data_IF_307123326082
#
_entry.id   IF_307123326082
#
_cell.length_a   1.000
_cell.length_b   1.000
_cell.length_c   1.000
_cell.angle_alpha   90.00
_cell.angle_beta   90.00
_cell.angle_gamma   90.00
#
_symmetry.space_group_name_H-M   'P 1'
#
loop_
_entity.id
_entity.type
_entity.pdbx_description
1 polymer ?
#
# COMPACT_ATOMS: atom_id res chain seq x y z
N UNK A 1 -26.45 10.37 31.20
CA UNK A 1 -25.30 9.44 30.68
C UNK A 1 -24.36 9.45 29.54
N UNK A 2 -23.68 10.39 28.89
CA UNK A 2 -23.08 10.29 27.80
C UNK A 2 -22.13 9.32 27.28
N UNK A 3 -21.44 8.22 26.57
CA UNK A 3 -20.65 7.61 26.48
C UNK A 3 -19.58 8.33 25.84
N UNK A 4 -18.32 8.74 27.17
CA UNK A 4 -17.23 9.45 26.29
C UNK A 4 -16.66 8.90 25.34
N UNK A 5 -16.81 9.56 24.14
CA UNK A 5 -15.98 8.68 22.84
C UNK A 5 -14.47 9.40 23.05
N UNK A 6 -14.00 8.31 23.27
CA UNK A 6 -12.48 7.57 23.41
C UNK A 6 -11.80 7.75 21.61
N UNK A 7 -10.91 8.97 22.05
CA UNK A 7 -10.06 8.35 20.96
C UNK A 7 -9.46 7.02 20.60
N UNK A 8 -9.00 6.39 19.18
CA UNK A 8 -8.30 5.21 19.17
C UNK A 8 -6.70 5.76 20.28
N UNK A 9 -7.06 5.08 20.90
CA UNK A 9 -5.26 5.06 21.59
C UNK A 9 -4.03 5.30 20.50
N UNK A 10 -3.82 6.11 20.88
CA UNK A 10 -2.35 6.86 20.53
C UNK A 10 -1.16 5.37 20.54
N UNK A 11 -0.74 4.86 19.99
CA UNK A 11 0.11 4.23 20.02
C UNK A 11 1.18 4.49 20.92
N UNK A 12 1.35 4.47 22.32
CA UNK A 12 1.98 4.46 23.27
C UNK A 12 3.37 4.00 22.78
N UNK A 13 4.43 4.38 22.89
CA UNK A 13 5.73 4.15 23.38
C UNK A 13 5.64 2.11 23.68
N UNK A 14 5.12 1.59 24.35
CA UNK A 14 4.75 0.29 24.57
C UNK A 14 4.08 -0.18 24.05
N UNK A 15 3.04 0.20 23.16
CA UNK A 15 2.57 -0.11 21.82
C UNK A 15 3.43 -0.46 20.23
N UNK A 16 4.56 0.88 20.27
CA UNK A 16 5.65 0.57 19.58
C UNK A 16 6.69 -0.85 19.75
N UNK A 17 7.12 -1.24 21.07
CA UNK A 17 7.93 -2.01 21.77
C UNK A 17 7.00 -3.38 21.54
N UNK A 18 5.82 -3.40 21.38
CA UNK A 18 5.07 -4.65 21.60
C UNK A 18 4.96 -5.26 19.85
N UNK A 19 4.76 -3.98 19.25
CA UNK A 19 4.50 -4.43 17.88
C UNK A 19 6.24 -4.99 17.14
N UNK A 20 7.35 -4.30 17.77
CA UNK A 20 8.80 -4.65 17.36
C UNK A 20 8.92 -6.19 18.02
N UNK A 21 8.04 -6.30 19.51
CA UNK A 21 8.73 -7.65 19.83
C UNK A 21 7.87 -9.08 18.97
N UNK A 22 6.17 -8.56 18.62
CA UNK A 22 5.39 -9.43 17.93
C UNK A 22 6.24 -9.76 16.40
N UNK A 23 6.91 -8.47 15.92
CA UNK A 23 7.58 -8.48 14.55
C UNK A 23 9.38 -8.59 14.89
N UNK A 24 9.43 -9.18 15.49
CA UNK A 24 11.10 -9.18 15.60
C UNK A 24 11.26 -9.94 14.06
N UNK A 25 11.95 -9.74 13.00
CA UNK A 25 12.70 -9.70 12.00
C UNK A 25 14.04 -9.98 12.65
N UNK A 26 14.50 -11.63 12.80
CA UNK A 26 15.17 -11.74 12.49
C UNK A 26 15.92 -11.61 11.09
N UNK A 27 16.63 -10.69 10.59
CA UNK A 27 16.95 -10.38 9.11
C UNK A 27 17.26 -12.05 8.97
N UNK A 28 16.94 -12.93 8.09
CA UNK A 28 16.94 -13.83 7.29
C UNK A 28 17.15 -13.05 5.59
N UNK A 29 18.02 -12.51 6.02
CA UNK A 29 18.28 -11.86 4.73
C UNK A 29 18.88 -12.53 3.76
N UNK A 30 18.11 -13.13 2.72
CA UNK A 30 18.81 -14.64 1.45
C UNK A 30 20.40 -14.28 1.38
N UNK A 31 21.10 -15.08 1.59
CA UNK A 31 22.22 -15.54 0.80
C UNK A 31 21.82 -15.15 -0.37
N UNK A 32 22.82 -14.35 -1.12
CA UNK A 32 23.06 -14.50 -2.69
C UNK A 32 22.62 -15.15 -3.23
N UNK A 33 21.27 -16.06 -3.84
CA UNK A 33 20.82 -16.67 -4.62
C UNK A 33 21.17 -16.20 -5.91
N UNK A 34 22.11 -16.72 -7.15
CA UNK A 34 22.16 -16.18 -8.43
C UNK A 34 20.79 -16.49 -9.39
N UNK A 35 19.42 -16.65 -8.58
CA UNK A 35 18.39 -16.62 -8.92
C UNK A 35 17.77 -15.03 -9.18
N UNK A 36 17.98 -14.50 -10.18
CA UNK A 36 16.63 -13.14 -10.15
C UNK A 36 15.24 -13.45 -10.09
N UNK A 37 14.88 -13.61 -8.69
CA UNK A 37 13.97 -13.71 -8.02
C UNK A 37 12.80 -12.13 -8.78
N UNK A 38 12.24 -12.30 -9.81
CA UNK A 38 11.38 -11.12 -9.66
C UNK A 38 10.18 -11.08 -9.38
N UNK A 39 10.36 -10.17 -8.27
CA UNK A 39 9.35 -9.64 -6.93
C UNK A 39 8.12 -9.08 -7.74
N UNK A 40 6.82 -9.43 -7.69
CA UNK A 40 5.83 -9.28 -8.34
C UNK A 40 5.10 -7.97 -7.67
N UNK A 41 5.00 -6.61 -8.36
CA UNK A 41 4.74 -4.96 -7.52
C UNK A 41 3.94 -5.16 -7.97
N UNK A 42 2.35 -4.90 -6.94
CA UNK A 42 1.34 -4.63 -7.67
C UNK A 42 0.51 -3.07 -6.83
N UNK A 43 -0.13 -2.43 -7.07
CA UNK A 43 -0.88 -1.35 -7.37
C UNK A 43 -2.48 -1.55 -6.83
N UNK A 44 -3.05 -1.01 -5.81
CA UNK A 44 -4.58 -1.10 -6.30
C UNK A 44 -4.96 0.59 -6.09
N UNK A 45 -6.02 0.68 -6.84
CA UNK A 45 -6.63 1.82 -6.75
C UNK A 45 -8.53 1.87 -6.66
N UNK A 46 -8.80 3.13 -6.79
CA UNK A 46 -10.69 2.76 -6.79
C UNK A 46 -11.27 3.67 -6.10
N UNK A 47 -12.31 4.29 -6.06
CA UNK A 47 -12.94 5.05 -5.47
C UNK A 47 -12.89 4.67 -3.62
N UNK A 48 -12.58 5.96 -2.84
CA UNK A 48 -12.48 6.21 -1.68
C UNK A 48 -13.60 5.44 -0.57
N UNK A 49 -13.24 4.74 -0.02
CA UNK A 49 -14.24 4.00 0.74
C UNK A 49 -14.52 2.36 0.01
N UNK A 50 -14.03 2.24 -1.22
CA UNK A 50 -14.80 0.71 -2.04
C UNK A 50 -14.12 -0.38 -1.25
N UNK A 51 -13.38 -0.05 -0.63
CA UNK A 51 -12.67 -1.74 0.08
C UNK A 51 -11.39 -1.85 -0.37
N UNK A 52 -10.59 -0.91 -0.92
CA UNK A 52 -9.04 -1.67 -1.26
C UNK A 52 -8.39 -2.21 -0.33
N UNK A 53 -8.23 -1.15 0.75
CA UNK A 53 -7.34 -1.97 2.13
C UNK A 53 -7.93 -3.10 2.55
N UNK A 54 -8.87 -3.03 2.67
CA UNK A 54 -9.73 -4.91 3.15
C UNK A 54 -9.23 -5.78 2.27
N UNK A 55 -9.53 -5.46 0.75
CA UNK A 55 -9.42 -5.95 -0.27
C UNK A 55 -7.77 -6.92 -0.48
N UNK A 56 -6.75 -6.16 0.09
CA UNK A 56 -5.36 -5.87 -0.34
C UNK A 56 -4.85 -7.04 1.41
N UNK A 57 -5.54 -6.24 2.71
CA UNK A 57 -4.89 -7.06 3.74
C UNK A 57 -5.37 -8.70 3.32
N UNK A 58 -6.59 -8.73 3.30
CA UNK A 58 -7.00 -10.08 3.13
C UNK A 58 -6.02 -11.06 1.89
N UNK A 59 -6.08 -10.25 0.93
CA UNK A 59 -5.44 -11.18 -0.69
C UNK A 59 -3.91 -11.40 0.22
N UNK A 60 -3.25 -10.42 0.90
CA UNK A 60 -2.06 -10.16 1.46
C UNK A 60 -2.13 -11.62 2.69
N UNK A 61 -2.69 -11.47 3.04
CA UNK A 61 -2.94 -12.54 4.23
C UNK A 61 -3.42 -14.38 3.34
N UNK A 62 -3.86 -14.18 2.79
CA UNK A 62 -4.19 -15.37 1.78
C UNK A 62 -2.84 -15.67 0.85
N UNK A 63 -2.14 -15.27 0.50
CA UNK A 63 -1.21 -15.36 -0.72
C UNK A 63 0.13 -15.44 0.51
N UNK A 64 0.31 -14.97 1.83
CA UNK A 64 1.19 -15.63 2.75
C UNK A 64 0.95 -16.83 3.25
N UNK A 65 -0.60 -17.47 3.66
CA UNK A 65 -1.25 -18.64 4.29
C UNK A 65 -0.40 -19.63 3.00
N UNK A 66 -0.94 -19.37 1.51
CA UNK A 66 -0.14 -20.14 0.55
C UNK A 66 1.45 -20.37 0.19
N UNK A 67 2.26 -19.85 1.36
CA UNK A 67 3.53 -19.49 1.23
C UNK A 67 4.38 -18.76 0.99
N UNK A 68 3.79 -18.04 0.35
CA UNK A 68 4.15 -16.68 -0.71
C UNK A 68 4.92 -15.57 0.57
N UNK A 69 6.30 -15.09 0.29
CA UNK A 69 6.53 -13.43 0.95
C UNK A 69 5.84 -12.56 0.38
N UNK A 70 5.37 -11.81 1.51
CA UNK A 70 4.40 -10.71 0.95
C UNK A 70 4.42 -9.67 1.35
N UNK A 71 4.67 -8.61 1.01
CA UNK A 71 4.79 -7.41 1.75
C UNK A 71 3.57 -6.40 1.45
N UNK A 72 2.73 -6.01 2.44
CA UNK A 72 2.06 -4.75 2.26
C UNK A 72 2.55 -3.32 2.39
N UNK A 73 2.32 -2.68 1.91
CA UNK A 73 2.86 -0.80 1.87
C UNK A 73 1.27 -0.19 1.70
N UNK A 74 0.95 0.67 2.54
CA UNK A 74 0.22 1.50 3.13
C UNK A 74 0.31 2.32 2.53
N UNK A 75 0.18 3.07 1.39
CA UNK A 75 0.65 4.44 0.41
C UNK A 75 -0.57 5.51 0.66
N UNK A 76 -1.49 5.37 1.75
CA UNK A 76 -2.33 6.46 1.92
C UNK A 76 -1.71 7.38 2.96
N UNK A 77 -1.61 8.70 2.76
CA UNK A 77 -1.46 9.24 4.10
C UNK A 77 -2.50 9.31 5.27
N UNK A 78 -3.34 8.64 5.42
CA UNK A 78 -4.13 8.48 6.23
C UNK A 78 -2.98 7.32 7.30
N UNK A 79 -2.35 6.42 6.63
CA UNK A 79 -1.64 5.58 7.62
C UNK A 79 -2.61 4.53 8.09
N UNK A 80 -3.46 3.83 7.71
CA UNK A 80 -4.07 3.06 8.22
C UNK A 80 -4.66 1.36 7.89
N UNK A 81 -3.76 1.58 6.20
CA UNK A 81 -3.96 0.19 5.71
C UNK A 81 -3.74 -1.18 6.52
N UNK A 82 -2.45 -1.15 7.36
CA UNK A 82 -2.13 -2.23 8.03
C UNK A 82 -2.89 -2.36 9.43
N UNK A 83 -3.73 -1.73 9.84
CA UNK A 83 -4.60 -2.05 11.24
C UNK A 83 -5.95 -3.14 11.11
N UNK A 84 -6.07 -3.54 9.71
CA UNK A 84 -6.48 -5.02 9.39
C UNK A 84 -6.09 -6.00 10.09
N UNK A 85 -4.73 -5.61 9.77
CA UNK A 85 -3.47 -6.96 9.82
C UNK A 85 -3.47 -6.73 11.58
N UNK A 86 -3.05 -5.95 11.82
CA UNK A 86 -2.63 -5.61 13.41
C UNK A 86 -3.57 -5.09 14.72
N UNK A 87 -4.92 -5.51 14.45
CA UNK A 87 -6.21 -5.56 15.45
C UNK A 87 -6.18 -4.43 15.63
N UNK A 88 -6.58 -3.41 14.31
CA UNK A 88 -7.11 -2.27 14.58
C UNK A 88 -6.23 -1.11 14.92
N UNK A 89 -4.88 -1.59 14.69
CA UNK A 89 -3.75 -0.78 14.84
C UNK A 89 -3.10 -0.84 13.80
N UNK A 90 -2.86 0.70 13.12
CA UNK A 90 -1.77 0.92 11.94
C UNK A 90 -0.13 0.95 12.87
N UNK A 91 0.75 0.17 11.75
CA UNK A 91 2.43 0.31 11.59
C UNK A 91 2.82 2.04 11.94
N UNK A 92 3.78 1.91 12.63
CA UNK A 92 4.49 3.26 12.44
C UNK A 92 5.07 3.35 11.30
N UNK A 93 4.49 4.92 10.99
CA UNK A 93 5.43 5.25 9.49
C UNK A 93 6.34 5.39 9.04
N UNK A 94 7.10 5.32 8.14
CA UNK A 94 8.13 5.35 7.58
C UNK A 94 8.82 6.64 7.44
N UNK A 95 7.73 8.09 7.38
CA UNK A 95 8.03 9.14 7.67
C UNK A 95 8.18 9.71 9.07
N UNK A 96 7.45 9.59 9.71
CA UNK A 96 7.42 9.78 11.47
C UNK A 96 8.33 9.08 11.73
N UNK A 97 9.27 7.97 11.64
CA UNK A 97 9.94 6.61 12.05
C UNK A 97 11.60 7.57 11.92
N UNK A 98 11.74 7.89 10.64
CA UNK A 98 12.13 8.62 10.02
C UNK A 98 12.94 9.74 10.76
N UNK A 99 11.77 10.90 10.51
CA UNK A 99 11.55 12.25 11.18
C UNK A 99 12.39 11.92 12.73
N UNK A 100 11.94 10.79 13.95
CA UNK A 100 12.39 10.86 15.03
C UNK A 100 13.86 10.41 15.23
N UNK A 101 14.10 9.39 13.66
CA UNK A 101 15.49 8.44 13.85
C UNK A 101 16.56 9.89 13.79
N UNK A 102 16.66 10.75 12.51
CA UNK A 102 17.16 11.83 12.62
C UNK A 102 17.53 12.91 13.59
N UNK A 103 16.43 13.12 14.25
CA UNK A 103 15.99 14.20 14.98
C UNK A 103 17.45 13.63 16.71
N UNK A 104 17.45 11.91 16.47
CA UNK A 104 17.73 11.52 17.52
C UNK A 104 19.20 11.24 17.15
N UNK A 105 19.92 11.40 15.60
CA UNK A 105 21.67 11.25 15.35
C UNK A 105 21.18 9.82 14.91
N UNK A 106 20.27 9.22 14.80
CA UNK A 106 20.02 7.67 13.88
C UNK A 106 20.27 7.56 12.90
N UNK A 107 20.24 6.61 12.23
CA UNK A 107 20.00 5.87 10.74
C UNK A 107 18.66 5.35 10.81
N UNK A 108 17.66 4.84 9.81
CA UNK A 108 16.83 4.51 10.01
C UNK A 108 17.17 3.25 9.30
N UNK A 109 16.86 2.22 10.16
CA UNK A 109 16.71 0.76 9.48
C UNK A 109 15.00 0.06 9.27
N UNK A 110 15.41 -1.23 8.02
CA UNK A 110 14.17 -1.78 8.02
C UNK A 110 13.23 -2.04 9.15
N UNK A 111 13.68 -2.95 10.39
CA UNK A 111 13.78 -3.06 11.25
C UNK A 111 12.79 -2.21 12.43
N UNK A 112 12.93 -1.24 11.88
CA UNK A 112 12.40 0.38 12.57
C UNK A 112 10.54 0.63 11.60
N UNK A 113 10.92 0.18 10.74
CA UNK A 113 9.07 0.20 9.93
C UNK A 113 8.72 -1.29 9.70
N UNK A 114 9.58 -1.96 9.03
CA UNK A 114 8.63 -3.00 8.55
C UNK A 114 8.10 -4.36 9.57
N UNK A 115 7.24 -4.68 9.62
CA UNK A 115 6.53 -5.27 11.01
C UNK A 115 5.81 -6.83 10.37
N UNK A 116 6.13 -7.79 10.86
CA UNK A 116 5.51 -8.94 10.63
C UNK A 116 4.00 -9.81 11.36
N UNK A 117 3.08 -10.21 10.84
CA UNK A 117 1.92 -10.81 11.33
C UNK A 117 1.08 -11.87 10.50
N UNK A 118 0.61 -12.68 11.25
CA UNK A 118 0.36 -14.07 10.40
C UNK A 118 1.32 -14.30 9.19
N UNK A 119 2.56 -14.56 9.41
CA UNK A 119 3.20 -14.34 7.29
C UNK A 119 3.44 -13.25 6.73
N UNK A 120 2.40 -12.16 6.78
CA UNK A 120 2.16 -11.06 6.16
C UNK A 120 3.50 -9.80 6.69
N UNK A 121 4.55 -9.57 5.86
CA UNK A 121 5.27 -8.34 6.07
C UNK A 121 4.31 -6.99 5.84
N UNK A 122 4.46 -6.26 6.74
CA UNK A 122 3.71 -5.01 6.22
C UNK A 122 4.29 -3.87 6.67
N UNK A 123 4.37 -2.35 6.04
CA UNK A 123 4.51 -0.79 6.02
C UNK A 123 3.38 0.16 6.05
N UNK A 124 3.66 0.88 6.77
CA UNK A 124 3.30 2.27 6.15
C UNK A 124 4.38 3.78 5.88
N UNK A 125 3.99 3.78 4.43
CA UNK A 125 4.75 5.12 4.18
C UNK A 125 4.86 6.38 5.25
N UNK A 126 3.54 6.60 5.69
CA UNK A 126 2.81 7.82 6.33
C UNK A 126 2.76 9.26 5.21
N UNK A 127 2.05 10.22 5.39
CA UNK A 127 2.06 11.49 5.19
C UNK A 127 2.39 12.81 5.80
N UNK A 128 2.34 14.24 5.31
CA UNK A 128 2.39 15.47 5.87
C UNK A 128 1.36 15.25 6.81
N UNK A 129 1.36 16.00 8.01
CA UNK A 129 0.76 16.22 8.92
C UNK A 129 -0.63 17.05 8.60
N UNK A 130 -1.62 16.40 9.16
CA UNK A 130 -3.21 17.38 9.00
C UNK A 130 -2.94 18.18 8.42
N UNK A 131 -3.55 19.29 7.35
CA UNK A 131 -3.64 20.54 7.11
C UNK A 131 -1.78 21.06 6.68
N UNK A 132 -1.40 20.07 6.61
CA UNK A 132 0.09 20.77 6.49
C UNK A 132 0.62 19.68 5.01
N UNK A 133 0.68 20.37 3.65
CA UNK A 133 1.44 19.87 2.52
C UNK A 133 0.75 19.11 1.99
N UNK A 134 0.99 18.55 0.90
CA UNK A 134 0.52 17.50 -0.46
C UNK A 134 0.62 16.43 0.04
N UNK A 135 -0.34 15.28 -0.15
CA UNK A 135 -0.09 14.22 0.33
C UNK A 135 0.80 13.35 -0.83
N UNK A 136 0.55 13.68 -1.61
CA UNK A 136 1.54 13.23 -3.25
C UNK A 136 2.84 13.54 -2.95
N UNK A 137 3.62 14.55 -2.43
CA UNK A 137 4.96 15.14 -1.71
C UNK A 137 4.88 13.74 -0.83
N UNK A 138 4.07 13.63 -0.03
CA UNK A 138 4.39 12.69 1.28
C UNK A 138 4.87 11.10 0.49
N UNK A 139 4.07 10.69 -0.34
CA UNK A 139 3.91 9.87 -0.92
C UNK A 139 5.51 9.24 -1.52
N UNK A 140 5.98 10.49 -2.67
CA UNK A 140 7.43 10.73 -3.08
C UNK A 140 8.49 10.28 -2.54
N UNK A 141 7.84 11.00 -0.70
CA UNK A 141 9.13 11.48 0.23
C UNK A 141 9.15 9.99 1.10
N UNK A 142 8.20 9.28 1.18
CA UNK A 142 8.27 7.75 1.85
C UNK A 142 9.01 6.71 0.30
N UNK A 143 8.66 6.86 -0.56
CA UNK A 143 9.52 5.76 -1.50
C UNK A 143 10.75 6.27 -1.60
N UNK A 144 11.25 7.17 -1.48
CA UNK A 144 12.78 7.63 -1.45
C UNK A 144 13.35 6.75 -0.18
N UNK A 145 12.66 7.42 0.80
CA UNK A 145 13.19 6.46 2.37
C UNK A 145 13.26 5.30 1.85
N UNK A 146 12.16 4.74 1.45
CA UNK A 146 12.13 2.95 0.71
C UNK A 146 13.24 2.42 -0.33
N UNK A 147 13.63 3.29 -0.94
CA UNK A 147 14.89 3.22 -1.81
C UNK A 147 15.96 3.39 -1.35
N UNK A 148 16.65 4.40 -0.08
CA UNK A 148 17.49 4.37 0.74
C UNK A 148 17.47 2.84 1.63
N UNK A 149 16.42 2.23 1.97
CA UNK A 149 15.87 1.01 2.67
C UNK A 149 16.58 -0.11 1.37
N UNK A 150 17.04 -0.16 0.70
CA UNK A 150 16.81 -0.71 -0.31
C UNK A 150 16.01 -1.62 -0.81
N UNK A 151 14.78 -1.34 -1.14
CA UNK A 151 13.53 -1.77 -1.54
C UNK A 151 13.73 -2.75 -2.39
N UNK A 152 14.57 -2.31 -3.65
CA UNK A 152 14.55 -2.93 -4.91
C UNK A 152 15.39 -4.38 -4.65
N UNK A 153 16.18 -4.84 -3.55
CA UNK A 153 16.88 -5.81 -3.03
C UNK A 153 16.08 -6.61 -2.19
N UNK A 154 15.44 -6.58 -1.78
CA UNK A 154 14.19 -7.50 -0.92
C UNK A 154 13.41 -8.69 -1.67
N UNK A 155 13.66 -9.57 -1.19
CA UNK A 155 13.31 -10.67 -1.42
C UNK A 155 11.86 -10.64 -1.13
N UNK A 156 11.22 -10.47 -2.07
CA UNK A 156 9.55 -11.00 -1.95
C UNK A 156 9.25 -11.14 -3.12
N UNK A 157 8.24 -12.25 -3.04
CA UNK A 157 7.36 -12.91 -4.23
C UNK A 157 6.30 -11.75 -4.77
N UNK A 158 6.11 -11.09 -3.90
CA UNK A 158 4.51 -9.64 -4.01
C UNK A 158 4.91 -8.43 -3.17
N UNK A 159 4.97 -7.43 -3.10
CA UNK A 159 4.69 -6.38 -3.19
C UNK A 159 3.87 -5.52 -3.76
N UNK A 160 2.42 -5.77 -2.85
CA UNK A 160 1.41 -4.91 -2.62
C UNK A 160 1.23 -3.19 -2.32
N UNK A 161 1.13 -2.67 -2.90
CA UNK A 161 0.36 -1.05 -2.71
C UNK A 161 -0.52 -0.65 -2.64
N UNK A 162 -0.87 -0.29 -1.57
CA UNK A 162 -2.67 0.37 -1.33
C UNK A 162 -2.27 2.11 -1.14
N UNK A 163 -2.36 2.17 -3.23
CA UNK A 163 -2.95 3.73 -3.11
C UNK A 163 -4.31 4.58 -2.60
N UNK A 164 -4.21 5.75 -2.55
CA UNK A 164 -5.67 6.79 -2.48
C UNK A 164 -6.38 6.49 -3.64
N UNK A 165 -7.86 6.75 -3.81
CA UNK A 165 -8.66 6.41 -4.17
C UNK A 165 -8.08 6.35 -6.13
N UNK A 166 -8.54 7.75 -6.51
CA UNK A 166 -8.12 8.73 -8.15
C UNK A 166 -6.31 8.57 -8.44
N UNK A 167 -5.93 8.72 -9.92
CA UNK A 167 -4.89 8.82 -9.83
C UNK A 167 -5.02 10.35 -10.43
N UNK A 168 -5.00 11.63 -9.21
CA UNK A 168 -5.30 13.30 -9.39
C UNK A 168 -4.16 13.97 -9.19
N UNK A 169 -3.32 13.72 -8.81
CA UNK A 169 -1.89 14.17 -9.27
C UNK A 169 -0.79 13.61 -9.25
N UNK A 170 0.73 13.98 -9.45
CA UNK A 170 1.78 12.97 -9.75
C UNK A 170 2.41 12.17 -8.53
N UNK A 171 1.98 12.50 -7.37
CA UNK A 171 2.28 11.36 -6.60
C UNK A 171 1.36 10.08 -6.39
N UNK A 172 0.27 10.31 -6.65
CA UNK A 172 -0.55 9.14 -6.98
C UNK A 172 -0.30 8.31 -7.85
N UNK A 173 -0.34 8.54 -8.76
CA UNK A 173 0.62 8.41 -10.55
C UNK A 173 1.96 7.72 -10.14
N UNK A 174 2.61 7.98 -9.31
CA UNK A 174 4.51 7.22 -9.53
C UNK A 174 4.07 6.00 -9.74
N UNK A 175 3.69 4.97 -9.17
CA UNK A 175 3.74 3.64 -9.03
C UNK A 175 3.45 3.13 -10.88
N UNK A 176 2.61 4.05 -11.54
CA UNK A 176 2.52 4.19 -12.81
C UNK A 176 3.33 4.79 -13.73
N UNK A 177 3.12 5.96 -13.44
CA UNK A 177 4.41 6.76 -13.94
C UNK A 177 6.04 6.26 -14.29
N UNK A 178 6.19 5.92 -13.08
CA UNK A 178 7.54 5.12 -12.85
C UNK A 178 8.05 3.72 -13.17
N UNK A 179 6.60 3.17 -13.53
CA UNK A 179 7.15 1.54 -13.72
C UNK A 179 7.94 1.27 -12.26
N UNK A 180 7.13 1.76 -11.30
CA UNK A 180 7.36 1.23 -10.20
C UNK A 180 6.25 -0.15 -9.84
N UNK A 181 5.48 -0.82 -10.64
CA UNK A 181 4.46 -1.66 -10.24
C UNK A 181 4.34 -2.25 -11.51
N UNK A 182 4.30 -3.40 -11.68
CA UNK A 182 4.01 -3.84 -13.27
C UNK A 182 2.40 -4.27 -13.38
N UNK A 183 1.75 -4.10 -12.42
CA UNK A 183 0.22 -4.61 -12.38
C UNK A 183 -0.51 -3.76 -11.66
N UNK A 184 -1.40 -2.85 -12.08
CA UNK A 184 -2.74 -2.34 -11.20
C UNK A 184 -3.95 -3.06 -11.13
N UNK A 185 -4.46 -3.29 -9.85
CA UNK A 185 -5.76 -3.88 -10.25
C UNK A 185 -6.29 -2.78 -9.30
N UNK A 186 -8.36 -2.71 -9.98
CA UNK A 186 -8.88 -1.72 -9.91
C UNK A 186 -10.13 -2.00 -9.09
N UNK A 187 -10.45 -2.02 -7.76
CA UNK A 187 -11.52 -2.28 -7.07
C UNK A 187 -12.78 -1.21 -7.04
N UNK A 188 -13.91 -1.03 -7.88
CA UNK A 188 -15.11 -1.07 -7.95
C UNK A 188 -16.35 -1.22 -8.00
N UNK A 189 -17.52 -0.77 -7.96
CA UNK A 189 -18.37 -0.96 -7.82
C UNK A 189 -19.49 -0.67 -9.05
N UNK A 190 -20.99 -0.90 -8.64
CA UNK A 190 -21.64 -0.80 -9.86
C UNK A 190 -22.37 0.49 -10.19
N UNK A 191 -21.88 1.42 -9.24
CA UNK A 191 -21.99 2.93 -8.77
C UNK A 191 -20.94 3.77 -10.39
N UNK A 192 -21.96 4.81 -10.80
CA UNK A 192 -21.42 5.64 -11.92
C UNK A 192 -20.10 6.18 -11.70
N UNK A 193 -19.81 6.90 -10.02
CA UNK A 193 -18.41 7.53 -9.71
C UNK A 193 -17.37 6.46 -9.83
N UNK A 194 -17.41 5.10 -9.21
CA UNK A 194 -16.90 4.14 -8.88
C UNK A 194 -16.58 3.50 -9.93
N UNK A 195 -17.11 3.91 -11.64
CA UNK A 195 -16.22 3.14 -12.54
C UNK A 195 -15.85 4.85 -13.32
N UNK A 196 -16.40 5.63 -12.92
CA UNK A 196 -15.80 6.82 -13.49
C UNK A 196 -13.99 6.75 -13.05
N UNK A 197 -14.11 6.78 -11.99
CA UNK A 197 -12.70 6.37 -11.20
C UNK A 197 -11.95 4.78 -11.38
N UNK A 198 -12.39 3.80 -11.83
CA UNK A 198 -12.24 2.83 -12.93
C UNK A 198 -11.33 3.69 -14.17
N UNK A 199 -12.29 4.44 -15.06
CA UNK A 199 -12.03 4.55 -16.21
C UNK A 199 -10.63 5.33 -15.98
N UNK A 200 -11.00 6.60 -15.12
CA UNK A 200 -9.69 7.61 -15.26
C UNK A 200 -8.21 6.68 -14.73
N UNK A 201 -8.44 5.87 -14.24
CA UNK A 201 -6.86 4.66 -13.38
C UNK A 201 -6.72 4.13 -14.65
N UNK A 202 -7.43 3.05 -15.47
CA UNK A 202 -7.32 2.66 -16.68
C UNK A 202 -7.05 3.82 -17.89
N UNK A 203 -7.17 4.81 -17.66
CA UNK A 203 -7.06 5.99 -18.73
C UNK A 203 -5.68 6.50 -18.48
N UNK A 204 -5.24 6.83 -17.03
CA UNK A 204 -3.60 7.19 -16.76
C UNK A 204 -2.50 5.81 -17.18
N UNK A 205 -3.27 4.55 -17.03
CA UNK A 205 -2.21 3.30 -17.58
C UNK A 205 -2.39 3.63 -18.99
N UNK A 206 -2.72 3.63 -19.64
CA UNK A 206 -2.98 4.03 -21.00
C UNK A 206 -2.31 5.33 -21.35
N UNK A 207 -2.29 6.55 -20.77
CA UNK A 207 -1.80 7.31 -20.85
C UNK A 207 0.49 7.27 -20.69
N UNK A 208 0.75 6.55 -19.52
CA UNK A 208 1.76 6.63 -19.20
C UNK A 208 2.69 5.34 -20.01
N UNK A 209 1.84 4.33 -20.50
CA UNK A 209 2.14 3.33 -21.39
C UNK A 209 2.55 4.05 -22.92
N UNK A 210 1.99 5.10 -22.94
CA UNK A 210 2.09 5.48 -24.81
C UNK A 210 3.19 6.91 -24.60
N UNK A 211 3.94 6.75 -23.29
CA UNK A 211 5.17 7.49 -23.04
C UNK A 211 6.16 6.22 -22.86
N UNK A 212 5.95 5.39 -22.78
CA UNK A 212 7.16 4.24 -23.55
C UNK A 212 7.02 3.60 -21.43
N UNK A 213 6.34 3.63 -20.66
CA UNK A 213 5.88 2.87 -19.61
C UNK A 213 5.29 1.17 -20.16
N UNK A 214 5.14 0.67 -18.71
CA UNK A 214 5.05 -1.12 -18.92
C UNK A 214 3.78 -1.33 -18.00
N UNK A 215 2.91 -0.96 -17.58
CA UNK A 215 2.15 -1.28 -16.85
C UNK A 215 1.24 -1.73 -17.14
N UNK A 216 0.87 -2.95 -16.65
CA UNK A 216 -0.47 -3.41 -16.76
C UNK A 216 -2.30 -3.38 -15.99
N UNK A 217 -2.95 -3.37 -16.48
CA UNK A 217 -3.92 -3.59 -15.34
C UNK A 217 -4.39 -5.10 -15.18
N UNK A 218 -4.50 -5.58 -14.27
CA UNK A 218 -4.58 -6.55 -13.93
C UNK A 218 -5.92 -7.64 -13.87
N UNK A 219 -6.73 -6.29 -13.80
CA UNK A 219 -8.39 -6.38 -13.55
C UNK A 219 -8.93 -5.63 -12.98
N UNK A 220 -10.36 -5.86 -12.79
CA UNK A 220 -11.42 -5.27 -12.10
C UNK A 220 -12.17 -6.15 -10.86
N UNK A 221 -12.22 -5.51 -9.20
CA UNK A 221 -12.99 -6.41 -8.87
C UNK A 221 -13.92 -5.72 -7.92
N UNK A 222 -14.95 -5.70 -8.28
CA UNK A 222 -16.58 -5.25 -8.23
C UNK A 222 -16.57 -5.98 -6.43
N UNK A 223 -16.62 -4.66 -5.89
CA UNK A 223 -17.01 -4.83 -4.62
C UNK A 223 -18.36 -3.74 -4.08
N UNK A 224 -19.13 -4.38 -3.08
CA UNK A 224 -20.50 -3.28 -3.05
C UNK A 224 -21.52 -4.17 -4.20
N UNK A 225 -21.41 -5.49 -4.79
CA UNK A 225 -22.00 -5.66 -6.00
C UNK A 225 -24.02 -5.39 -5.15
N UNK A 226 -24.35 -4.85 -6.56
CA UNK A 226 -25.70 -4.91 -6.06
C UNK A 226 -26.68 -5.50 -7.39
N UNK A 227 -25.79 -6.45 -7.90
CA UNK A 227 -26.45 -7.34 -9.39
C UNK A 227 -27.02 -6.67 -10.29
N UNK A 228 -26.65 -5.18 -10.58
CA UNK A 228 -27.09 -4.60 -11.95
C UNK A 228 -26.29 -5.05 -13.05
N UNK A 229 -25.06 -5.14 -12.99
CA UNK A 229 -23.42 -5.67 -14.17
C UNK A 229 -23.48 -4.20 -14.46
N UNK A 230 -23.29 -3.29 -14.07
CA UNK A 230 -22.78 -2.02 -14.92
C UNK A 230 -21.35 -2.18 -14.77
N UNK A 231 -20.64 -2.92 -13.51
CA UNK A 231 -19.54 -3.10 -13.35
C UNK A 231 -18.77 -4.09 -14.54
N UNK A 232 -19.15 -5.28 -14.72
CA UNK A 232 -18.97 -6.06 -15.89
C UNK A 232 -19.21 -5.56 -17.16
N UNK A 233 -20.28 -4.61 -17.58
CA UNK A 233 -20.33 -4.21 -18.84
C UNK A 233 -19.28 -3.42 -19.43
N UNK A 234 -18.68 -2.43 -18.35
CA UNK A 234 -17.90 -1.39 -18.33
C UNK A 234 -16.21 -2.28 -18.41
N UNK A 235 -15.87 -3.58 -17.54
CA UNK A 235 -15.00 -4.57 -18.08
C UNK A 235 -14.96 -4.56 -18.96
N UNK A 236 -16.04 -5.17 -19.74
CA UNK A 236 -15.83 -5.68 -21.59
C UNK A 236 -15.91 -4.84 -22.50
N UNK A 237 -16.13 -3.17 -22.07
CA UNK A 237 -16.08 -2.24 -22.74
C UNK A 237 -14.68 -1.69 -22.45
N UNK A 238 -13.39 -1.83 -21.81
CA UNK A 238 -12.69 -1.20 -22.05
C UNK A 238 -11.62 -2.57 -22.03
N UNK A 239 -11.73 -3.19 -22.04
CA UNK A 239 -10.53 -4.80 -22.43
C UNK A 239 -10.13 -5.23 -21.13
#
# INVERSE_FOLDING_TARGET
MTPEGGHPPILTDNGFARLREEAAIEPDLPVESEVTKHTQIIAIYGKGGIGKSFTLSNLSYMMAQQGKRVLLIGCDPKSDTTSLLFGGKACPTIIETSTKKKLAGEELTIGDVCFKRDGVFAMELGGPEVGRGCGGRGIIHGFEQLEKLGFHDWDFDYVLLDFLGDVVCGGFGLPIARDMCQKVIVVGSNDLQSLYVANNVCSAVQYFNKLGGNVGVAGLVVNKDDGSGEAQAFAESVG
#
